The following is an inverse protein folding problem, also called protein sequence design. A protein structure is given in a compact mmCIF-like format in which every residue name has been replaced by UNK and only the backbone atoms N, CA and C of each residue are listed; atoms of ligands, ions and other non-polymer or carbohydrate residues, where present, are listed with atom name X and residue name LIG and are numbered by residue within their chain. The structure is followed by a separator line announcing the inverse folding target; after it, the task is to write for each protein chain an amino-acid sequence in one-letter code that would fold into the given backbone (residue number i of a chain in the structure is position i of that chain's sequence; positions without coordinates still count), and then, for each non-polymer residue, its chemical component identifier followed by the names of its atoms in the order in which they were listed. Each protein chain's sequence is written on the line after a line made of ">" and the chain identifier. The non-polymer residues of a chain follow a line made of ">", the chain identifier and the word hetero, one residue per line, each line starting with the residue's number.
data_IF_439512891215
#
_entry.id   IF_439512891215
#
_cell.length_a   1.000
_cell.length_b   1.000
_cell.length_c   1.000
_cell.angle_alpha   90.00
_cell.angle_beta   90.00
_cell.angle_gamma   90.00
#
_symmetry.space_group_name_H-M   'P 1'
#
loop_
_entity.id
_entity.type
_entity.pdbx_description
1 polymer ?
#
# COMPACT_ATOMS: atom_id res chain seq x y z
N UNK A 1 9.58 12.26 -5.51
CA UNK A 1 9.38 13.09 -4.56
C UNK A 1 7.76 13.16 -3.77
N UNK A 2 6.96 13.81 -4.64
CA UNK A 2 5.53 13.22 -4.06
C UNK A 2 4.65 12.31 -4.43
N UNK A 3 5.26 10.81 -5.01
CA UNK A 3 4.27 10.13 -5.52
C UNK A 3 4.30 9.28 -4.23
N UNK A 4 5.25 8.81 -2.62
CA UNK A 4 5.02 8.24 -1.73
C UNK A 4 3.95 8.62 -0.90
N UNK A 5 3.61 10.15 -0.68
CA UNK A 5 2.08 10.11 0.08
C UNK A 5 1.21 10.65 -1.17
N UNK A 6 1.08 10.36 -2.12
CA UNK A 6 -0.37 10.02 -3.22
C UNK A 6 -0.74 8.81 -2.98
N UNK A 7 -2.19 8.56 -3.07
CA UNK A 7 -2.94 7.50 -3.39
C UNK A 7 -2.56 7.25 -5.11
N UNK A 8 -2.53 5.65 -5.32
CA UNK A 8 -2.57 5.44 -6.50
C UNK A 8 -3.98 5.11 -7.36
N UNK A 9 -4.42 4.94 -6.39
CA UNK A 9 -6.12 4.97 -7.16
C UNK A 9 -6.46 6.29 -6.77
N UNK A 10 -7.94 6.68 -7.16
CA UNK A 10 -8.32 7.83 -6.30
C UNK A 10 -8.98 8.99 -7.82
N UNK A 11 -10.41 9.81 -6.69
CA UNK A 11 -11.18 10.47 -7.74
C UNK A 11 -10.44 12.03 -8.03
N UNK A 12 -8.94 11.76 -7.78
CA UNK A 12 -8.10 13.19 -7.91
C UNK A 12 -8.46 13.61 -6.43
N UNK A 13 -8.11 15.39 -6.42
CA UNK A 13 -7.80 16.03 -4.68
C UNK A 13 -6.72 16.24 -4.22
N UNK A 14 -6.21 16.34 -3.37
CA UNK A 14 -4.54 16.52 -2.61
C UNK A 14 -4.54 14.97 -2.37
N UNK A 15 -3.19 14.92 -2.66
CA UNK A 15 -2.71 13.32 -2.44
C UNK A 15 -3.75 12.44 -3.11
N UNK A 16 -4.43 12.45 -4.32
CA UNK A 16 -5.50 11.97 -5.52
C UNK A 16 -6.57 10.79 -4.35
N UNK A 17 -6.70 12.12 -3.02
CA UNK A 17 -8.01 11.35 -2.31
C UNK A 17 -9.33 12.07 -2.29
N UNK A 18 -10.30 11.33 -2.30
CA UNK A 18 -12.03 12.38 -2.61
C UNK A 18 -12.41 11.23 -1.86
N UNK A 19 -13.12 11.30 -1.12
CA UNK A 19 -14.15 10.82 -0.35
C UNK A 19 -15.82 10.26 -0.89
N UNK A 20 -16.25 11.28 -2.14
CA UNK A 20 -17.30 10.97 -2.86
C UNK A 20 -16.69 10.70 -3.94
N UNK A 21 -15.75 9.98 -4.14
CA UNK A 21 -14.94 9.53 -5.48
C UNK A 21 -13.96 8.24 -5.24
N UNK A 22 -14.35 7.52 -4.68
CA UNK A 22 -13.34 6.32 -4.11
C UNK A 22 -13.51 5.21 -4.99
N UNK A 23 -12.25 4.29 -5.08
CA UNK A 23 -11.77 3.14 -6.00
C UNK A 23 -12.95 2.51 -6.45
N UNK A 24 -13.25 1.74 -7.14
CA UNK A 24 -14.14 1.49 -7.61
C UNK A 24 -15.48 2.04 -8.72
N UNK A 25 -15.43 3.20 -8.12
CA UNK A 25 -16.43 4.23 -8.42
C UNK A 25 -16.40 4.69 -9.64
N UNK A 26 -17.59 4.81 -10.75
CA UNK A 26 -17.59 5.53 -12.46
C UNK A 26 -16.80 6.77 -12.16
N UNK A 27 -15.73 6.55 -13.28
CA UNK A 27 -14.99 7.53 -13.41
C UNK A 27 -13.42 7.79 -12.41
N UNK A 28 -13.42 7.14 -11.41
CA UNK A 28 -12.14 6.86 -10.94
C UNK A 28 -11.06 6.38 -11.44
N UNK A 29 -9.91 6.50 -11.44
CA UNK A 29 -9.02 5.89 -12.58
C UNK A 29 -7.95 5.21 -11.16
N UNK A 30 -7.14 4.72 -11.74
CA UNK A 30 -5.79 3.41 -10.58
C UNK A 30 -4.67 4.38 -11.85
N UNK A 31 -3.23 4.31 -10.95
CA UNK A 31 -1.75 4.38 -11.81
C UNK A 31 -1.93 3.68 -12.46
N UNK A 32 -1.20 3.92 -13.27
CA UNK A 32 -0.40 2.61 -14.38
C UNK A 32 0.70 1.72 -13.67
N UNK A 33 1.11 1.97 -12.49
CA UNK A 33 2.37 1.19 -11.71
C UNK A 33 1.71 0.76 -10.14
N UNK A 34 0.90 0.39 -9.73
CA UNK A 34 0.85 0.40 -8.53
C UNK A 34 1.71 -0.09 -7.61
N UNK A 35 2.62 -0.62 -8.11
CA UNK A 35 4.01 -1.23 -6.94
C UNK A 35 5.03 -0.22 -7.18
N UNK A 36 4.66 1.06 -7.66
CA UNK A 36 6.01 2.50 -7.33
C UNK A 36 5.12 3.42 -6.26
N UNK A 37 3.21 2.68 -5.73
CA UNK A 37 2.97 3.18 -4.67
C UNK A 37 2.65 2.84 -3.41
N UNK A 38 2.84 3.69 -2.23
CA UNK A 38 3.04 3.15 -1.05
C UNK A 38 1.17 3.10 -0.91
N UNK A 39 0.75 4.02 -1.22
CA UNK A 39 -0.79 4.21 -0.65
C UNK A 39 -1.55 3.30 -2.06
N UNK A 40 -2.60 2.80 -1.75
CA UNK A 40 -3.76 2.57 -2.70
C UNK A 40 -4.51 3.56 -3.43
N UNK A 41 -5.46 3.63 -2.20
CA UNK A 41 -6.56 4.54 -2.00
C UNK A 41 -7.55 5.72 -1.44
N UNK A 42 -6.40 5.81 -0.51
CA UNK A 42 -6.41 7.11 0.78
C UNK A 42 -5.99 6.30 2.15
N UNK A 43 -6.67 4.68 1.74
CA UNK A 43 -7.14 4.19 3.11
C UNK A 43 -5.96 2.83 3.55
N UNK A 44 -5.60 2.26 2.18
CA UNK A 44 -5.02 0.71 2.28
C UNK A 44 -4.06 1.10 1.01
N UNK A 45 -2.86 0.15 2.28
CA UNK A 45 -1.29 -0.12 1.34
C UNK A 45 -1.65 -0.93 -0.22
N UNK A 46 -0.74 -0.88 -1.15
CA UNK A 46 -0.49 -1.37 -1.91
C UNK A 46 -0.16 -2.53 -2.02
N UNK A 47 -0.23 -3.60 -2.67
CA UNK A 47 0.33 -4.66 -2.55
C UNK A 47 1.69 -4.84 -2.31
N UNK A 48 2.28 -4.62 -3.43
CA UNK A 48 3.80 -4.02 -3.08
C UNK A 48 4.56 -3.75 -1.46
N UNK A 49 4.17 -2.81 -1.35
CA UNK A 49 3.73 -2.34 0.21
C UNK A 49 3.42 -3.52 1.12
N UNK A 50 2.44 -4.03 1.18
CA UNK A 50 1.95 -5.47 1.87
C UNK A 50 2.76 -6.31 1.57
N UNK A 51 3.60 -6.38 0.81
CA UNK A 51 4.65 -7.44 0.93
C UNK A 51 6.11 -7.12 1.69
N UNK A 52 6.21 -5.70 1.68
CA UNK A 52 7.10 -5.56 2.30
C UNK A 52 6.79 -5.84 3.38
N UNK A 53 5.97 -5.37 4.15
CA UNK A 53 5.63 -5.43 5.69
C UNK A 53 5.60 -6.71 5.83
N UNK A 54 5.02 -7.69 5.56
CA UNK A 54 5.05 -9.28 5.21
C UNK A 54 6.41 -10.01 5.72
N UNK A 55 7.23 -9.59 3.88
CA UNK A 55 9.03 -9.71 4.24
C UNK A 55 9.41 -9.50 5.77
N UNK A 56 8.78 -8.61 6.22
CA UNK A 56 9.71 -8.01 7.31
C UNK A 56 9.46 -8.65 8.45
N UNK A 57 8.14 -8.82 8.66
CA UNK A 57 7.68 -9.95 9.83
C UNK A 57 8.00 -11.50 9.76
N UNK A 58 7.95 -12.06 8.09
CA UNK A 58 8.70 -13.44 8.36
C UNK A 58 10.00 -13.42 8.65
N UNK A 59 10.40 -12.67 7.92
CA UNK A 59 12.00 -12.82 7.92
C UNK A 59 12.74 -11.87 9.24
N UNK A 60 12.34 -10.64 9.74
CA UNK A 60 12.63 -9.63 10.67
C UNK A 60 13.08 -8.21 9.67
N UNK A 61 13.17 -7.23 10.44
CA UNK A 61 13.34 -7.44 11.72
C UNK A 61 12.18 -7.21 12.68
N UNK A 62 10.84 -6.93 11.78
CA UNK A 62 9.66 -6.62 12.33
C UNK A 62 8.85 -7.29 12.98
N UNK A 63 9.66 -8.55 13.61
CA UNK A 63 8.05 -9.34 14.45
C UNK A 63 9.87 -9.85 15.22
N UNK A 64 9.52 -9.72 16.64
CA UNK A 64 10.96 -10.83 17.42
C UNK A 64 10.17 -12.05 18.33
N UNK A 65 10.68 -12.69 18.25
CA UNK A 65 11.27 -13.17 16.88
C UNK A 65 10.65 -13.31 15.50
N UNK A 66 11.47 -13.01 14.15
CA UNK A 66 11.17 -13.32 13.11
C UNK A 66 10.23 -14.21 12.99
N UNK A 67 8.55 -14.31 12.39
CA UNK A 67 7.92 -15.08 12.02
C UNK A 67 8.21 -17.07 11.71
N UNK A 68 9.01 -16.75 10.88
CA UNK A 68 9.96 -18.10 10.26
C UNK A 68 11.27 -18.59 11.12
N UNK A 69 11.68 -17.87 11.76
CA UNK A 69 12.41 -17.98 12.83
C UNK A 69 12.23 -18.84 14.48
N UNK A 70 11.07 -18.81 14.43
CA UNK A 70 9.89 -19.12 15.73
C UNK A 70 9.49 -20.30 15.04
N UNK A 71 9.59 -20.90 14.17
CA UNK A 71 8.34 -21.89 13.71
C UNK A 71 9.95 -23.07 13.70
N UNK A 72 11.64 -22.76 13.91
CA UNK A 72 12.54 -24.02 13.65
C UNK A 72 12.30 -24.47 14.74
N UNK A 73 11.76 -25.36 15.03
CA UNK A 73 11.69 -26.45 16.39
C UNK A 73 12.85 -27.58 15.67
#
# INVERSE_FOLDING_TARGET
>A
GDDALRACCGGGGAYNWNASAVCGMPGVTACKNPSAFVNWDGIHYTEATYRFIAEGWLHGPFADPPILSALRY
#
